data_IF_013393440762
#
_entry.id   IF_013393440762
#
_cell.length_a   1.000
_cell.length_b   1.000
_cell.length_c   1.000
_cell.angle_alpha   90.00
_cell.angle_beta   90.00
_cell.angle_gamma   90.00
#
_symmetry.space_group_name_H-M   'P 1'
#
loop_
_entity.id
_entity.type
_entity.pdbx_description
1 polymer ?
#
# COMPACT_ATOMS: atom_id res chain seq x y z
N UNK A 1 -1.25 0.71 17.36
CA UNK A 1 -0.93 2.10 18.17
C UNK A 1 -0.11 3.12 17.28
N UNK A 2 -0.19 3.93 16.47
CA UNK A 2 0.30 4.93 15.67
C UNK A 2 1.63 4.92 16.26
N UNK A 3 2.58 4.57 15.75
CA UNK A 3 3.74 4.83 15.83
C UNK A 3 4.43 6.57 15.53
N UNK A 4 4.23 7.83 16.03
CA UNK A 4 5.05 9.31 15.29
C UNK A 4 6.44 8.76 15.60
N UNK A 5 7.00 8.80 14.38
CA UNK A 5 8.31 8.32 13.98
C UNK A 5 8.76 9.94 13.70
N UNK A 6 10.22 9.94 14.16
CA UNK A 6 10.54 11.33 14.17
C UNK A 6 11.63 11.11 13.19
N UNK A 7 12.02 12.13 12.07
CA UNK A 7 12.61 12.57 11.12
C UNK A 7 13.86 11.26 10.98
N UNK A 8 14.55 11.20 12.27
CA UNK A 8 15.78 10.44 12.07
C UNK A 8 15.47 9.20 12.14
N UNK A 9 14.27 8.86 12.80
CA UNK A 9 13.61 7.18 12.66
C UNK A 9 13.25 6.72 10.99
N UNK A 10 12.63 7.90 10.67
CA UNK A 10 12.15 7.64 8.76
C UNK A 10 13.65 7.38 8.34
N UNK A 11 14.56 8.31 8.44
CA UNK A 11 15.73 7.94 7.54
C UNK A 11 16.47 6.96 7.66
N UNK A 12 16.08 6.55 9.17
CA UNK A 12 16.89 5.52 9.58
C UNK A 12 16.62 3.75 8.64
N UNK A 13 14.88 4.12 8.53
CA UNK A 13 14.27 2.64 7.65
C UNK A 13 14.69 3.15 5.96
N UNK A 14 14.48 3.93 5.67
CA UNK A 14 15.34 4.42 4.20
C UNK A 14 16.59 4.02 4.01
N UNK A 15 17.32 4.41 4.85
CA UNK A 15 18.71 3.71 4.99
C UNK A 15 19.10 2.30 4.72
N UNK A 16 18.65 1.82 5.86
CA UNK A 16 18.22 0.04 5.74
C UNK A 16 17.74 -0.61 4.49
N UNK A 17 16.49 -0.14 3.72
CA UNK A 17 16.25 -0.42 2.78
C UNK A 17 16.75 -0.07 1.44
N UNK A 18 17.35 1.11 1.58
CA UNK A 18 18.94 1.13 0.45
C UNK A 18 19.90 0.10 0.78
N UNK A 19 20.60 -0.01 1.87
CA UNK A 19 20.99 -0.78 2.25
C UNK A 19 21.25 -2.45 1.53
N UNK A 20 19.74 -2.76 1.82
CA UNK A 20 19.58 -4.13 1.09
C UNK A 20 18.99 -4.44 -0.29
N UNK A 21 18.77 -3.40 -0.85
CA UNK A 21 18.93 -3.17 -2.34
C UNK A 21 20.40 -2.84 -3.04
N UNK A 22 21.44 -2.50 -2.57
CA UNK A 22 22.28 -1.87 -2.58
C UNK A 22 23.56 -3.32 -2.91
N UNK A 23 22.95 -4.20 -1.58
CA UNK A 23 24.00 -5.80 -0.95
C UNK A 23 23.27 -6.50 -2.46
N UNK A 24 22.00 -6.66 -2.83
CA UNK A 24 21.45 -7.64 -3.33
C UNK A 24 22.21 -7.17 -4.78
N UNK A 25 22.18 -6.05 -5.20
CA UNK A 25 23.19 -5.52 -6.70
C UNK A 25 24.26 -6.36 -6.18
N UNK A 26 25.00 -5.38 -5.30
CA UNK A 26 26.64 -6.43 -4.90
C UNK A 26 26.73 -7.68 -5.09
N UNK A 27 25.70 -8.46 -4.77
CA UNK A 27 25.84 -9.64 -4.28
C UNK A 27 25.57 -10.40 -5.44
N UNK A 28 24.76 -10.13 -6.81
CA UNK A 28 24.26 -10.66 -7.88
C UNK A 28 25.98 -10.24 -8.71
N UNK A 29 26.16 -9.16 -8.63
CA UNK A 29 27.68 -8.84 -9.64
C UNK A 29 28.78 -9.59 -9.17
N UNK A 30 28.96 -9.78 -7.64
CA UNK A 30 29.78 -10.56 -7.47
C UNK A 30 29.82 -12.46 -7.93
N UNK A 31 28.45 -12.31 -8.21
CA UNK A 31 28.13 -13.56 -9.02
C UNK A 31 28.09 -14.04 -10.35
N UNK A 32 28.35 -12.95 -10.91
CA UNK A 32 28.42 -12.24 -12.49
C UNK A 32 27.05 -12.74 -12.78
N UNK A 33 26.14 -12.28 -12.30
CA UNK A 33 24.42 -12.75 -12.35
C UNK A 33 23.85 -11.25 -13.13
N UNK A 34 24.34 -10.71 -14.22
CA UNK A 34 24.34 -9.20 -15.01
C UNK A 34 22.74 -9.00 -14.94
N UNK A 35 22.36 -10.08 -15.79
CA UNK A 35 20.76 -10.01 -16.11
C UNK A 35 19.81 -9.82 -14.50
N UNK A 36 20.05 -10.24 -13.62
CA UNK A 36 19.79 -10.49 -12.43
C UNK A 36 20.09 -8.44 -11.57
N UNK A 37 21.02 -8.48 -11.60
CA UNK A 37 21.45 -6.99 -11.49
C UNK A 37 20.36 -5.58 -12.26
N UNK A 38 20.19 -6.12 -13.61
CA UNK A 38 19.48 -5.03 -14.71
C UNK A 38 17.88 -5.17 -13.96
N UNK A 39 17.85 -6.36 -13.68
CA UNK A 39 16.19 -6.56 -12.97
C UNK A 39 15.91 -5.89 -11.88
N UNK A 40 17.11 -6.07 -10.64
CA UNK A 40 17.29 -5.22 -9.35
C UNK A 40 16.93 -3.60 -9.83
N UNK A 41 18.14 -3.19 -10.80
CA UNK A 41 17.81 -1.88 -11.08
C UNK A 41 16.44 -1.08 -11.61
N UNK A 42 15.98 -2.33 -12.53
CA UNK A 42 14.54 -1.85 -13.25
C UNK A 42 13.81 -1.24 -11.80
N UNK A 43 13.28 -3.11 -11.41
CA UNK A 43 12.26 -2.81 -10.04
C UNK A 43 13.22 -1.11 -9.44
N UNK A 44 13.99 -0.96 -8.37
CA UNK A 44 14.12 0.15 -8.03
C UNK A 44 13.62 1.56 -8.60
N UNK A 45 14.10 1.43 -9.94
CA UNK A 45 13.56 2.54 -10.76
C UNK A 45 11.65 3.04 -10.67
N UNK A 46 11.55 1.63 -10.84
CA UNK A 46 9.60 1.73 -10.90
C UNK A 46 9.56 2.17 -9.63
N UNK A 47 9.75 1.45 -8.65
CA UNK A 47 9.28 2.02 -6.99
C UNK A 47 9.42 3.50 -6.84
N UNK A 48 11.01 3.95 -7.30
CA UNK A 48 11.27 5.42 -7.05
C UNK A 48 9.85 6.22 -8.01
N UNK A 49 9.96 5.85 -9.07
CA UNK A 49 8.54 6.51 -9.81
C UNK A 49 7.46 6.48 -9.32
N UNK A 50 6.78 5.28 -8.50
CA UNK A 50 5.76 5.31 -8.03
C UNK A 50 5.62 6.09 -6.54
N UNK A 51 6.94 5.86 -5.82
CA UNK A 51 7.25 7.13 -4.75
C UNK A 51 6.76 8.61 -4.90
N UNK A 52 7.32 8.73 -6.14
CA UNK A 52 7.75 10.13 -6.15
C UNK A 52 5.80 10.43 -6.96
N UNK A 53 5.17 10.13 -7.40
CA UNK A 53 3.75 10.10 -8.10
C UNK A 53 2.65 10.40 -6.49
N UNK A 54 2.98 8.88 -5.93
CA UNK A 54 2.47 9.54 -4.55
C UNK A 54 2.51 10.61 -3.67
N UNK A 55 4.14 11.31 -3.72
CA UNK A 55 4.48 12.08 -2.94
C UNK A 55 3.73 13.48 -3.54
N UNK A 56 3.49 13.41 -4.60
CA UNK A 56 3.16 14.62 -5.74
C UNK A 56 1.16 14.48 -5.77
N UNK A 57 1.20 13.46 -4.65
CA UNK A 57 -0.55 13.30 -5.20
C UNK A 57 -0.70 15.18 -3.74
N UNK A 58 -2.18 15.45 -3.80
CA UNK A 58 -2.13 16.72 -2.88
C UNK A 58 -3.06 15.95 -1.72
N UNK A 59 -2.55 14.90 -1.26
CA UNK A 59 -3.29 14.21 -0.20
C UNK A 59 -2.03 13.54 0.68
N UNK A 60 -1.15 14.41 1.74
CA UNK A 60 -0.11 14.06 2.75
C UNK A 60 -0.59 12.76 3.94
N UNK A 61 -1.42 12.91 4.03
CA UNK A 61 -1.77 12.23 4.98
C UNK A 61 -1.88 10.60 4.17
N UNK A 62 -2.53 10.62 3.72
CA UNK A 62 -2.66 9.02 2.51
C UNK A 62 -1.19 9.03 2.09
N UNK A 63 -0.35 9.79 1.28
CA UNK A 63 0.62 9.87 0.78
C UNK A 63 1.57 9.29 1.66
N UNK A 64 1.77 9.86 3.10
CA UNK A 64 2.69 9.26 4.55
C UNK A 64 2.49 7.96 4.82
N UNK A 65 1.00 7.86 4.96
CA UNK A 65 0.46 6.47 5.04
C UNK A 65 1.33 5.06 4.22
N UNK A 66 1.05 5.34 3.02
CA UNK A 66 1.11 4.25 2.28
C UNK A 66 2.82 4.60 1.85
N UNK A 67 3.42 5.03 1.98
CA UNK A 67 5.17 5.62 2.05
C UNK A 67 5.60 4.65 3.23
N UNK A 68 5.22 4.92 4.20
CA UNK A 68 5.67 4.44 5.83
C UNK A 68 5.14 3.19 5.87
N UNK A 69 4.43 2.69 5.34
CA UNK A 69 3.17 1.36 5.33
C UNK A 69 4.07 0.20 5.44
N UNK A 70 5.23 -0.04 4.33
CA UNK A 70 6.26 -1.21 4.98
C UNK A 70 7.00 -0.98 6.41
N UNK A 71 7.14 -0.22 6.82
CA UNK A 71 7.80 -0.33 8.06
C UNK A 71 6.79 -0.70 9.12
N UNK A 72 5.60 -0.49 8.56
CA UNK A 72 4.49 -0.63 10.40
C UNK A 72 4.52 -2.28 10.98
N UNK A 73 4.23 -2.55 11.51
CA UNK A 73 4.14 -3.83 11.76
C UNK A 73 2.95 -4.93 11.91
N UNK A 74 2.56 -5.06 10.62
CA UNK A 74 1.22 -5.64 10.51
C UNK A 74 1.89 -7.10 9.64
N UNK A 75 0.77 -7.73 10.14
CA UNK A 75 1.31 -9.40 9.37
C UNK A 75 0.70 -9.32 7.89
N UNK A 76 1.46 -8.02 7.25
CA UNK A 76 1.20 -8.49 5.64
C UNK A 76 1.87 -7.26 5.31
N UNK A 77 2.24 -7.32 4.01
CA UNK A 77 2.88 -6.48 3.49
C UNK A 77 2.35 -5.30 2.45
N UNK A 78 2.48 -3.82 2.48
CA UNK A 78 1.46 -2.70 1.75
C UNK A 78 2.27 -2.79 0.73
N UNK A 79 2.24 -3.30 -0.64
CA UNK A 79 2.24 -2.29 -1.68
C UNK A 79 1.79 -1.71 -2.47
N UNK A 80 1.60 -0.56 -2.87
CA UNK A 80 0.89 0.02 -3.57
C UNK A 80 1.20 0.32 -5.18
N UNK A 81 0.46 0.75 -6.44
CA UNK A 81 0.64 1.32 -7.69
C UNK A 81 -0.28 2.19 -7.84
N UNK A 82 0.18 3.32 -8.52
CA UNK A 82 -0.57 4.62 -9.33
C UNK A 82 -0.27 4.45 -10.41
N UNK A 83 -2.02 4.43 -11.21
CA UNK A 83 -1.96 4.34 -12.60
C UNK A 83 -1.94 5.15 -13.07
N UNK A 84 -2.45 6.22 -12.94
CA UNK A 84 -2.73 7.61 -13.21
C UNK A 84 -2.26 8.67 -12.69
N UNK A 85 -1.90 9.92 -13.25
CA UNK A 85 -1.82 11.22 -12.76
C UNK A 85 -2.96 11.85 -11.86
N UNK A 86 -2.41 11.08 -10.67
CA UNK A 86 -3.57 11.41 -9.38
C UNK A 86 -3.15 13.41 -8.58
N UNK A 87 -4.10 14.09 -9.07
CA UNK A 87 -3.86 15.44 -8.35
C UNK A 87 -3.97 15.40 -7.06
N UNK A 88 -4.86 14.31 -6.33
CA UNK A 88 -5.24 13.89 -5.13
C UNK A 88 -6.77 15.17 -4.83
N UNK A 89 -7.24 14.35 -3.73
CA UNK A 89 -8.31 15.26 -3.22
C UNK A 89 -8.08 15.57 -1.85
N UNK A 90 -7.39 17.18 -1.53
CA UNK A 90 -7.07 17.18 0.27
C UNK A 90 -8.63 17.35 1.27
N UNK A 91 -9.05 17.94 1.10
CA UNK A 91 -10.26 17.73 1.77
C UNK A 91 -11.04 16.54 1.97
N UNK A 92 -10.59 15.24 1.39
CA UNK A 92 -10.98 13.77 1.56
C UNK A 92 -9.72 12.82 1.84
N UNK A 93 -8.57 13.46 2.46
CA UNK A 93 -7.04 13.59 2.80
C UNK A 93 -7.21 12.33 3.81
N UNK A 94 -7.72 13.21 4.70
CA UNK A 94 -7.90 12.84 6.52
C UNK A 94 -9.15 12.11 6.37
N UNK A 95 -9.91 11.54 5.52
CA UNK A 95 -10.87 10.78 5.64
C UNK A 95 -10.50 9.60 5.13
N UNK A 96 -10.40 9.37 4.16
CA UNK A 96 -9.91 8.30 3.22
C UNK A 96 -8.75 7.68 4.21
N UNK A 97 -7.25 8.86 5.08
CA UNK A 97 -6.27 7.61 5.55
C UNK A 97 -6.92 7.54 6.90
N UNK A 98 -7.94 8.02 7.36
CA UNK A 98 -8.40 7.33 8.62
C UNK A 98 -9.09 6.07 8.59
N UNK A 99 -9.93 5.76 7.52
CA UNK A 99 -10.57 5.05 6.99
C UNK A 99 -9.61 3.49 6.74
N UNK A 100 -8.56 3.96 5.71
CA UNK A 100 -7.94 3.23 5.27
C UNK A 100 -6.81 2.32 6.59
N UNK A 101 -6.50 3.35 7.92
CA UNK A 101 -5.76 3.07 8.57
C UNK A 101 -7.06 1.74 9.65
N UNK A 102 -8.14 2.04 9.60
CA UNK A 102 -8.76 0.83 10.59
C UNK A 102 -8.66 -0.06 9.90
N UNK A 103 -8.70 -0.15 8.61
CA UNK A 103 -9.00 -1.45 7.09
C UNK A 103 -7.54 -2.16 8.00
N UNK A 104 -6.74 -1.24 7.84
CA UNK A 104 -5.11 -2.59 8.06
C UNK A 104 -5.31 -3.01 9.50
N UNK A 105 -5.59 -2.38 10.25
CA UNK A 105 -5.95 -2.71 11.76
C UNK A 105 -6.51 -3.96 11.78
N UNK A 106 -7.63 -3.81 10.51
CA UNK A 106 -8.90 -5.00 11.31
C UNK A 106 -8.44 -5.99 10.54
N UNK A 107 -7.86 -5.89 9.04
CA UNK A 107 -7.12 -7.33 8.55
C UNK A 107 -6.14 -7.85 9.18
N UNK A 108 -5.11 -6.77 9.48
CA UNK A 108 -3.92 -7.80 10.75
C UNK A 108 -4.70 -8.01 11.42
N UNK A 109 -5.89 -7.97 12.51
CA UNK A 109 -6.61 -8.48 13.10
C UNK A 109 -6.72 -10.04 12.65
N UNK A 110 -7.42 -10.06 11.62
CA UNK A 110 -7.96 -11.62 10.90
C UNK A 110 -6.64 -12.48 10.60
N UNK A 111 -5.51 -11.88 10.53
CA UNK A 111 -4.42 -12.57 10.13
C UNK A 111 -3.78 -13.82 11.63
N UNK A 112 -3.83 -14.97 11.49
CA UNK A 112 -3.60 -15.83 12.26
C UNK A 112 -2.05 -16.43 11.88
N UNK A 113 -2.06 -16.53 10.63
CA UNK A 113 -1.25 -16.84 9.76
C UNK A 113 0.62 -16.43 10.55
N UNK A 114 1.57 -17.39 10.30
CA UNK A 114 2.78 -17.11 10.45
C UNK A 114 3.55 -16.55 9.68
N UNK A 115 2.70 -17.25 8.36
CA UNK A 115 3.65 -16.59 6.81
C UNK A 115 3.28 -15.17 6.76
N UNK A 116 3.81 -14.16 6.42
CA UNK A 116 3.61 -12.96 5.99
C UNK A 116 2.74 -12.24 4.55
N UNK A 117 1.60 -12.02 4.75
CA UNK A 117 0.71 -12.04 3.51
C UNK A 117 0.67 -10.15 2.99
N UNK A 118 0.57 -10.92 1.80
CA UNK A 118 0.20 -9.11 0.69
C UNK A 118 -1.12 -8.70 0.26
N UNK A 119 -0.87 -6.93 0.60
CA UNK A 119 -2.16 -6.16 0.42
C UNK A 119 -1.88 -5.40 -0.55
N UNK A 120 -2.23 -5.30 -2.01
CA UNK A 120 -1.70 -3.89 -2.71
C UNK A 120 -2.58 -3.41 -3.26
N UNK A 121 -2.09 -2.06 -3.09
CA UNK A 121 -3.41 -0.95 -3.23
C UNK A 121 -3.40 -0.29 -4.52
N UNK A 122 -4.18 -0.14 -5.47
CA UNK A 122 -4.23 0.49 -6.77
C UNK A 122 -5.16 1.66 -6.78
N UNK A 123 -3.93 3.17 -7.21
CA UNK A 123 -4.86 3.65 -6.98
C UNK A 123 -4.84 4.71 -8.45
N UNK A 124 -6.20 5.19 -8.77
CA UNK A 124 -6.88 5.16 -10.29
C UNK A 124 -7.94 6.23 -10.47
N UNK A 125 -7.85 6.94 -11.47
CA UNK A 125 -8.97 7.78 -11.77
C UNK A 125 -10.37 7.31 -11.91
N UNK A 126 -11.52 6.97 -12.00
CA UNK A 126 -12.91 6.70 -12.69
C UNK A 126 -13.01 8.13 -13.96
N UNK A 127 -13.91 7.22 -14.46
CA UNK A 127 -14.13 7.94 -16.19
C UNK A 127 -14.83 9.05 -15.67
N UNK A 128 -15.11 9.75 -14.75
CA UNK A 128 -15.84 11.12 -14.06
C UNK A 128 -14.55 11.73 -13.28
N UNK A 129 -13.49 11.49 -13.45
CA UNK A 129 -12.08 11.89 -12.68
C UNK A 129 -12.03 11.76 -11.08
N UNK A 130 -12.72 10.94 -10.52
CA UNK A 130 -13.13 10.67 -9.19
C UNK A 130 -11.87 9.85 -8.80
N UNK A 131 -11.61 9.74 -7.93
CA UNK A 131 -10.38 8.75 -7.11
C UNK A 131 -11.19 7.50 -6.73
N UNK A 132 -10.83 6.64 -7.40
CA UNK A 132 -10.53 5.24 -7.31
C UNK A 132 -9.27 4.26 -6.47
N UNK A 133 -9.76 3.48 -5.19
CA UNK A 133 -8.68 2.89 -4.65
C UNK A 133 -8.92 1.32 -4.64
N UNK A 134 -8.37 0.76 -5.21
CA UNK A 134 -8.51 -1.03 -4.97
C UNK A 134 -7.57 -1.56 -3.88
N UNK A 135 -8.28 -2.53 -3.23
CA UNK A 135 -7.80 -3.57 -2.33
C UNK A 135 -7.66 -4.83 -2.99
N UNK A 136 -6.43 -5.07 -3.69
CA UNK A 136 -6.02 -6.66 -3.42
C UNK A 136 -5.50 -7.28 -2.46
N UNK A 137 -6.20 -8.34 -1.52
CA UNK A 137 -5.56 -9.05 -0.42
C UNK A 137 -5.50 -10.37 -1.03
N UNK A 138 -4.07 -10.40 -0.84
CA UNK A 138 -4.07 -12.16 -1.08
C UNK A 138 -3.17 -13.30 0.37
N UNK A 139 -4.42 -14.15 0.57
CA UNK A 139 -4.40 -14.85 1.79
C UNK A 139 -5.67 -14.98 2.46
N UNK A 140 -5.48 -16.36 3.41
CA UNK A 140 -6.31 -16.41 4.51
C UNK A 140 -6.96 -15.69 5.28
N UNK A 141 -8.08 -14.76 5.58
CA UNK A 141 -8.17 -14.20 6.88
C UNK A 141 -9.72 -15.18 7.66
N UNK A 142 -9.36 -15.04 9.08
CA UNK A 142 -10.40 -15.60 10.08
C UNK A 142 -11.48 -15.23 10.06
N UNK A 143 -11.87 -13.64 9.78
CA UNK A 143 -13.83 -13.69 9.94
C UNK A 143 -13.79 -12.68 8.90
N UNK A 144 -14.14 -13.12 7.54
CA UNK A 144 -14.32 -12.03 6.42
C UNK A 144 -15.75 -10.80 6.82
N UNK A 145 -16.55 -11.88 7.55
CA UNK A 145 -17.86 -11.02 7.79
C UNK A 145 -17.49 -9.95 8.85
N UNK A 146 -16.24 -9.56 9.70
CA UNK A 146 -15.86 -8.77 10.16
C UNK A 146 -15.56 -7.20 9.15
N UNK A 147 -14.45 -8.06 8.35
CA UNK A 147 -14.31 -7.05 7.12
C UNK A 147 -15.17 -6.47 6.52
N UNK A 148 -16.04 -7.68 6.10
CA UNK A 148 -17.39 -6.82 5.27
C UNK A 148 -18.32 -5.95 6.06
N UNK A 149 -18.19 -5.98 7.24
CA UNK A 149 -18.89 -4.92 8.26
C UNK A 149 -18.46 -3.03 7.80
N UNK A 150 -17.01 -2.93 7.86
CA UNK A 150 -16.12 -2.33 7.37
C UNK A 150 -16.52 -1.39 6.32
N UNK A 151 -17.35 -2.20 4.95
CA UNK A 151 -18.15 -1.91 3.76
C UNK A 151 -19.00 -0.97 4.03
N UNK A 152 -19.65 -0.50 4.95
CA UNK A 152 -20.99 -0.05 5.33
C UNK A 152 -20.73 1.19 5.26
N UNK A 153 -20.09 2.33 4.07
CA UNK A 153 -19.46 3.77 4.28
C UNK A 153 -20.93 4.42 4.10
N UNK A 154 -20.79 5.57 4.61
CA UNK A 154 -21.44 6.89 3.85
C UNK A 154 -20.57 7.66 3.10
N UNK A 155 -21.64 8.57 2.57
CA UNK A 155 -20.85 9.37 1.57
C UNK A 155 -19.99 10.81 2.24
N UNK A 156 -19.10 10.65 1.34
CA UNK A 156 -18.78 11.17 0.50
C UNK A 156 -18.05 9.43 -0.44
N UNK A 157 -18.13 8.29 0.47
CA UNK A 157 -17.29 7.36 0.25
C UNK A 157 -18.24 6.58 -0.27
N UNK A 158 -17.59 5.40 -1.41
CA UNK A 158 -18.52 4.33 -1.77
C UNK A 158 -17.93 3.08 -2.15
N UNK A 159 -18.17 1.67 -2.01
CA UNK A 159 -17.30 0.09 -2.01
C UNK A 159 -18.30 0.08 -3.36
N UNK A 160 -17.37 -0.53 -4.02
CA UNK A 160 -17.76 -0.85 -5.28
C UNK A 160 -17.11 -2.36 -5.76
N UNK A 161 -17.12 -3.35 -6.11
CA UNK A 161 -16.33 -4.38 -6.67
C UNK A 161 -15.50 -5.60 -5.61
N UNK A 162 -16.45 -5.36 -4.85
CA UNK A 162 -16.38 -6.82 -3.91
C UNK A 162 -16.41 -7.88 -4.72
N UNK A 163 -15.27 -8.86 -4.45
CA UNK A 163 -15.29 -10.38 -4.93
C UNK A 163 -13.86 -10.66 -3.92
N UNK A 164 -14.72 -12.03 -3.79
CA UNK A 164 -14.10 -13.33 -2.74
C UNK A 164 -13.89 -14.03 -3.24
N UNK A 165 -12.81 -14.88 -3.03
CA UNK A 165 -12.25 -16.09 -3.18
C UNK A 165 -11.59 -16.53 -2.05
N UNK A 166 -11.60 -18.35 -1.41
CA UNK A 166 -11.19 -18.81 -0.51
C UNK A 166 -9.95 -18.17 0.51
N UNK A 167 -9.19 -17.97 -0.76
CA UNK A 167 -7.76 -17.01 -0.14
C UNK A 167 -7.31 -15.53 -0.39
N UNK A 168 -8.48 -15.05 -1.27
CA UNK A 168 -8.43 -13.70 -1.69
C UNK A 168 -9.42 -12.74 -1.07
N UNK A 169 -9.47 -11.38 -1.12
CA UNK A 169 -10.36 -10.59 -1.15
C UNK A 169 -10.05 -9.06 -2.37
N UNK A 170 -11.29 -8.98 -3.26
CA UNK A 170 -10.85 -7.56 -3.91
C UNK A 170 -12.21 -6.74 -3.50
N UNK A 171 -11.60 -5.31 -3.11
CA UNK A 171 -12.79 -4.51 -3.13
C UNK A 171 -12.32 -2.56 -3.72
N UNK A 172 -12.87 -2.01 -4.15
CA UNK A 172 -12.65 -0.82 -4.58
C UNK A 172 -13.36 -0.01 -3.67
N UNK A 173 -12.93 1.41 -3.39
CA UNK A 173 -13.13 2.73 -2.62
C UNK A 173 -13.16 3.83 -3.95
N UNK A 174 -14.51 4.19 -4.38
CA UNK A 174 -14.32 5.31 -5.32
C UNK A 174 -15.33 6.74 -4.23
N UNK A 175 -13.97 7.84 -4.20
CA UNK A 175 -14.71 9.12 -3.91
C UNK A 175 -15.54 9.76 -4.64
N UNK A 176 -16.72 10.19 -4.52
CA UNK A 176 -17.70 11.00 -5.35
C UNK A 176 -18.31 12.34 -4.46
#
# INVERSE_FOLDING_TARGET
METKWTTVELLRHARHDWLNKIQLIKGNMALGKMDRVSGLVDEIIIEAQQEAKISNMNMPMLSELLLTGKWLHYKFHITYEIMDDIKGYPELDELITNWMKKFFNEVNRQIEALDILHLTILLSKTDEDSLKIGFDFQGPVNNKEELIKMFQVKEPLKISGITEDINSFYFEITVR
#
